data_IF_216301659496
#
_entry.id   IF_216301659496
#
_cell.length_a   1.000
_cell.length_b   1.000
_cell.length_c   1.000
_cell.angle_alpha   90.00
_cell.angle_beta   90.00
_cell.angle_gamma   90.00
#
_symmetry.space_group_name_H-M   'P 1'
#
loop_
_entity.id
_entity.type
_entity.pdbx_description
1 polymer ?
#
# COMPACT_ATOMS: atom_id res chain seq x y z
N UNK A 1 -0.22 2.48 -11.11
CA UNK A 1 -0.83 2.84 -9.84
C UNK A 1 -1.81 3.39 -9.84
N UNK A 2 -2.93 4.05 -10.52
CA UNK A 2 -4.09 4.10 -10.41
C UNK A 2 -5.26 2.88 -10.29
N UNK A 3 -5.09 1.96 -10.96
CA UNK A 3 -5.28 0.60 -11.31
C UNK A 3 -5.53 -0.38 -9.59
N UNK A 4 -3.97 -0.18 -9.29
CA UNK A 4 -3.92 -0.59 -7.75
C UNK A 4 -4.81 -0.14 -6.62
N UNK A 5 -4.88 1.66 -6.89
CA UNK A 5 -5.81 2.39 -5.80
C UNK A 5 -7.35 2.33 -6.00
N UNK A 6 -7.79 1.98 -7.42
CA UNK A 6 -9.11 1.73 -7.26
C UNK A 6 -9.76 0.45 -6.72
N UNK A 7 -8.75 -0.73 -7.12
CA UNK A 7 -8.91 -1.99 -6.39
C UNK A 7 -8.59 -1.71 -4.83
N UNK A 8 -7.82 -1.12 -4.64
CA UNK A 8 -7.53 -1.08 -2.77
C UNK A 8 -8.81 0.09 -2.19
N UNK A 9 -9.52 0.97 -3.01
CA UNK A 9 -10.81 1.74 -3.05
C UNK A 9 -11.82 0.64 -2.38
N UNK A 10 -12.05 0.00 -3.75
CA UNK A 10 -13.33 -1.46 -3.90
C UNK A 10 -13.00 -2.26 -2.82
N UNK A 11 -12.04 -3.27 -2.18
CA UNK A 11 -11.91 -3.45 -1.01
C UNK A 11 -12.16 -3.37 0.33
N UNK A 12 -11.55 -1.68 0.57
CA UNK A 12 -11.97 -0.67 1.58
C UNK A 12 -13.90 -0.65 1.63
N UNK A 13 -13.96 -0.35 0.61
CA UNK A 13 -15.89 0.18 0.20
C UNK A 13 -16.68 -1.66 0.58
N UNK A 14 -16.31 -2.45 0.15
CA UNK A 14 -16.45 -3.99 0.53
C UNK A 14 -16.70 -4.06 1.85
N UNK A 15 -15.90 -3.82 3.05
CA UNK A 15 -15.80 -4.27 4.19
C UNK A 15 -16.29 -3.12 4.74
N UNK A 16 -16.47 -1.93 4.35
CA UNK A 16 -17.35 -1.04 5.26
C UNK A 16 -18.49 -1.10 4.88
N UNK A 17 -18.98 -1.35 3.50
CA UNK A 17 -21.14 -1.42 2.90
C UNK A 17 -21.29 -2.76 3.08
N UNK A 18 -22.66 -2.99 4.24
CA UNK A 18 -23.30 -3.94 4.20
C UNK A 18 -24.02 -4.83 2.70
N UNK A 19 -24.78 -3.56 2.10
CA UNK A 19 -25.41 -3.84 1.08
C UNK A 19 -24.16 -4.11 0.18
N UNK A 20 -23.35 -4.02 -0.20
CA UNK A 20 -22.17 -4.11 -1.08
C UNK A 20 -21.28 -5.74 -0.47
N UNK A 21 -21.95 -5.72 0.67
CA UNK A 21 -21.31 -7.63 0.93
C UNK A 21 -22.75 -8.17 0.97
N UNK A 22 -23.84 -7.88 1.27
CA UNK A 22 -25.00 -8.70 0.50
C UNK A 22 -25.25 -8.79 -0.76
N UNK A 23 -24.60 -8.30 -1.50
CA UNK A 23 -25.03 -8.38 -2.82
C UNK A 23 -23.74 -9.33 -3.54
N UNK A 24 -22.72 -9.40 -3.28
CA UNK A 24 -21.63 -10.41 -3.10
C UNK A 24 -21.90 -11.45 -2.45
N UNK A 25 -22.51 -11.67 -1.87
CA UNK A 25 -22.81 -13.07 -0.98
C UNK A 25 -21.80 -13.17 -0.02
N UNK A 26 -21.35 -12.29 0.18
CA UNK A 26 -20.08 -12.09 1.71
C UNK A 26 -21.04 -12.38 3.15
N UNK A 27 -20.42 -12.93 3.98
CA UNK A 27 -20.46 -12.76 5.41
C UNK A 27 -20.91 -11.18 5.97
N UNK A 28 -21.39 -11.17 7.26
CA UNK A 28 -22.04 -9.77 7.18
C UNK A 28 -20.30 -8.96 8.20
N UNK A 29 -19.73 -10.05 9.06
CA UNK A 29 -18.27 -9.37 9.41
C UNK A 29 -17.11 -9.55 8.63
N UNK A 30 -17.48 -10.07 7.07
CA UNK A 30 -15.88 -10.10 6.38
C UNK A 30 -15.65 -8.34 6.25
N UNK A 31 -14.32 -8.39 6.20
CA UNK A 31 -13.44 -7.63 6.09
C UNK A 31 -12.01 -7.66 5.52
N UNK A 32 -11.31 -6.57 4.57
CA UNK A 32 -10.42 -7.03 3.85
C UNK A 32 -8.84 -5.80 4.42
N UNK A 33 -9.20 -5.25 5.65
CA UNK A 33 -8.23 -3.87 5.72
C UNK A 33 -6.72 -4.47 5.84
N UNK A 34 -6.50 -5.44 5.88
CA UNK A 34 -5.08 -6.10 5.46
C UNK A 34 -4.33 -5.88 4.14
N UNK A 35 -6.01 -6.72 3.13
CA UNK A 35 -5.51 -5.99 1.72
C UNK A 35 -5.14 -4.97 0.95
N UNK A 36 -6.23 -4.14 1.68
CA UNK A 36 -6.40 -2.83 1.54
C UNK A 36 -4.75 -1.67 1.99
N UNK A 37 -4.60 -2.10 2.79
CA UNK A 37 -2.87 -1.71 3.29
C UNK A 37 -2.00 -2.16 2.34
N UNK A 38 -2.06 -3.74 1.74
CA UNK A 38 -1.08 -4.11 0.86
C UNK A 38 -1.11 -3.34 -0.33
N UNK A 39 -2.72 -3.54 -0.95
CA UNK A 39 -2.45 -2.69 -2.25
C UNK A 39 -2.26 -1.42 -2.27
N UNK A 40 -2.52 -0.74 -1.09
CA UNK A 40 -2.23 0.86 -0.97
C UNK A 40 -0.73 1.01 -1.29
N UNK A 41 -0.31 0.27 -0.83
CA UNK A 41 1.62 0.16 -1.15
C UNK A 41 1.88 -0.47 -1.92
N UNK A 42 1.55 -1.01 -2.73
CA UNK A 42 1.95 -1.32 -4.22
C UNK A 42 1.19 -0.77 -5.20
N UNK A 43 -0.01 0.68 -5.08
CA UNK A 43 -0.40 1.42 -5.61
C UNK A 43 0.81 2.88 -5.25
N UNK A 44 1.05 3.01 -4.54
CA UNK A 44 2.40 3.95 -4.53
C UNK A 44 3.81 3.43 -4.85
N UNK A 45 4.24 2.47 -4.86
CA UNK A 45 5.12 1.78 -4.88
C UNK A 45 5.41 1.54 -6.75
N UNK A 46 4.46 1.21 -7.51
CA UNK A 46 4.04 1.51 -9.34
C UNK A 46 3.89 3.12 -9.35
N UNK A 47 3.43 4.00 -9.05
CA UNK A 47 3.81 5.16 -8.93
C UNK A 47 5.33 5.69 -9.11
N UNK A 48 5.84 5.14 -7.83
CA UNK A 48 7.32 5.56 -7.80
C UNK A 48 8.08 4.98 -8.89
N UNK A 49 7.87 3.58 -9.23
CA UNK A 49 8.49 3.50 -10.34
C UNK A 49 8.31 4.29 -12.00
N UNK A 50 6.89 4.51 -11.99
CA UNK A 50 6.62 5.51 -13.05
C UNK A 50 7.33 7.10 -13.17
N UNK A 51 8.07 7.53 -12.08
CA UNK A 51 8.38 8.71 -11.89
C UNK A 51 9.76 8.62 -11.90
N UNK A 52 10.52 7.24 -11.40
CA UNK A 52 12.07 6.98 -11.85
C UNK A 52 11.76 6.49 -13.58
N UNK A 53 11.03 5.69 -13.85
CA UNK A 53 11.07 5.93 -15.38
C UNK A 53 10.94 7.60 -16.30
N UNK A 54 10.99 7.65 -15.81
CA UNK A 54 10.52 9.25 -16.28
C UNK A 54 11.99 10.01 -16.85
N UNK A 55 12.90 9.66 -15.22
CA UNK A 55 14.35 9.86 -15.25
C UNK A 55 15.23 9.41 -16.45
N UNK A 56 14.60 7.82 -16.75
CA UNK A 56 15.60 6.89 -17.10
C UNK A 56 16.09 5.95 -16.02
N UNK A 57 15.28 5.71 -15.21
CA UNK A 57 16.15 4.55 -14.16
C UNK A 57 15.30 3.81 -14.34
N UNK A 58 15.87 2.50 -13.74
CA UNK A 58 15.57 1.37 -13.81
C UNK A 58 15.60 1.16 -11.98
N UNK A 59 14.84 0.47 -11.08
CA UNK A 59 14.96 -0.28 -10.02
C UNK A 59 14.32 -1.37 -9.65
N UNK A 60 15.11 -2.54 -9.29
CA UNK A 60 14.62 -3.83 -9.09
C UNK A 60 14.43 -4.07 -7.39
N UNK A 61 14.83 -2.78 -6.69
CA UNK A 61 14.36 -3.01 -5.17
C UNK A 61 13.43 -1.73 -4.70
N UNK A 62 12.67 -1.69 -3.54
CA UNK A 62 11.86 -0.63 -2.84
C UNK A 62 13.27 0.33 -2.24
N UNK A 63 14.04 0.12 -1.46
CA UNK A 63 15.12 0.54 -0.81
C UNK A 63 16.13 1.52 -1.96
N UNK A 64 16.40 0.99 -3.20
CA UNK A 64 16.49 1.63 -4.69
C UNK A 64 15.57 2.31 -5.02
N UNK A 65 14.42 2.05 -4.80
CA UNK A 65 13.25 3.31 -5.47
C UNK A 65 13.17 4.64 -4.36
N UNK A 66 13.34 3.97 -3.18
CA UNK A 66 13.19 5.29 -2.60
C UNK A 66 14.47 5.70 -2.22
N UNK A 67 15.48 5.79 -2.62
CA UNK A 67 16.80 6.66 -2.35
C UNK A 67 16.32 7.35 -3.55
N UNK A 68 16.31 6.81 -4.92
CA UNK A 68 16.44 7.65 -5.99
C UNK A 68 15.31 8.66 -5.88
N UNK A 69 14.08 7.92 -5.49
CA UNK A 69 13.45 8.99 -5.37
C UNK A 69 13.71 10.61 -4.06
N UNK A 70 14.07 10.28 -3.25
CA UNK A 70 14.56 11.12 -2.22
C UNK A 70 15.42 11.92 -2.89
N UNK A 71 16.70 11.63 -3.37
CA UNK A 71 17.85 12.32 -4.39
C UNK A 71 16.99 13.33 -5.28
N UNK A 72 16.21 12.51 -6.15
CA UNK A 72 15.73 13.16 -7.77
C UNK A 72 14.95 14.29 -7.26
N UNK A 73 13.51 14.02 -6.82
CA UNK A 73 12.19 14.86 -6.34
C UNK A 73 12.38 15.27 -4.95
N UNK A 74 12.79 15.03 -3.97
CA UNK A 74 12.89 15.68 -2.65
C UNK A 74 13.98 16.68 -2.75
N UNK A 75 15.02 16.74 -3.22
CA UNK A 75 15.77 17.78 -3.28
C UNK A 75 15.41 18.84 -4.34
N UNK A 76 14.78 18.44 -5.45
CA UNK A 76 13.85 19.70 -6.12
C UNK A 76 12.87 19.63 -6.00
N UNK A 77 12.37 19.69 -4.42
CA UNK A 77 11.27 20.35 -3.68
C UNK A 77 9.51 19.72 -4.37
N UNK A 78 9.92 18.44 -5.16
CA UNK A 78 8.71 18.40 -6.13
C UNK A 78 7.51 17.06 -5.44
N UNK A 79 8.20 16.28 -4.30
CA UNK A 79 7.71 15.99 -3.12
C UNK A 79 8.28 16.63 -1.82
N UNK A 80 7.67 16.10 -0.74
CA UNK A 80 8.21 16.62 -0.15
C UNK A 80 8.53 15.08 1.00
N UNK A 81 9.51 15.21 1.65
CA UNK A 81 10.28 14.07 3.07
C UNK A 81 9.38 13.52 3.13
N UNK A 82 8.34 14.22 3.86
CA UNK A 82 6.97 13.66 4.86
C UNK A 82 6.27 12.68 3.60
N UNK A 83 6.07 12.61 2.38
CA UNK A 83 5.74 11.92 1.39
C UNK A 83 6.73 10.55 1.18
N UNK A 84 7.81 10.64 1.01
CA UNK A 84 8.77 9.84 1.28
C UNK A 84 8.86 8.79 2.40
N UNK A 85 8.20 9.23 3.96
CA UNK A 85 7.79 9.11 5.15
C UNK A 85 6.94 7.85 4.76
N UNK A 86 5.62 8.55 4.26
CA UNK A 86 4.68 7.82 4.00
C UNK A 86 4.87 6.29 3.51
N UNK A 87 5.68 6.54 2.05
CA UNK A 87 5.61 5.34 1.53
C UNK A 87 6.35 3.96 2.19
N UNK A 88 7.75 4.83 3.05
CA UNK A 88 8.41 3.59 3.78
C UNK A 88 7.87 2.98 4.94
N UNK A 89 6.62 4.13 5.63
CA UNK A 89 5.67 3.33 6.34
C UNK A 89 4.94 2.50 5.73
N UNK A 90 3.90 2.62 4.70
CA UNK A 90 3.20 1.77 4.27
C UNK A 90 4.53 0.27 3.74
N UNK A 91 5.43 0.39 3.50
CA UNK A 91 6.27 -0.20 3.09
C UNK A 91 6.29 -1.42 4.01
N UNK A 92 7.00 -0.82 4.96
CA UNK A 92 7.13 -1.72 6.44
C UNK A 92 6.27 -2.18 7.05
N UNK A 93 5.30 -1.72 6.70
CA UNK A 93 3.59 -2.40 7.39
C UNK A 93 3.53 -3.51 5.79
N UNK A 94 3.24 -3.12 5.11
CA UNK A 94 2.79 -4.38 4.22
C UNK A 94 3.64 -5.55 4.07
N UNK A 95 5.44 -5.44 4.53
CA UNK A 95 6.30 -6.16 4.52
C UNK A 95 5.58 -7.16 5.65
N UNK A 96 5.06 -7.04 6.75
CA UNK A 96 4.86 -7.18 8.17
C UNK A 96 3.80 -8.16 7.76
N UNK A 97 2.63 -7.75 6.90
CA UNK A 97 1.46 -8.39 6.59
C UNK A 97 1.49 -9.75 5.55
N UNK A 98 2.54 -9.67 4.72
CA UNK A 98 2.81 -10.40 3.86
C UNK A 98 3.44 -11.56 4.73
N UNK A 99 4.45 -11.00 5.43
CA UNK A 99 5.75 -12.35 5.89
C UNK A 99 4.25 -12.83 7.12
N UNK A 100 3.28 -12.15 7.29
CA UNK A 100 2.18 -12.94 8.37
C UNK A 100 1.40 -14.04 7.28
N UNK A 101 1.19 -14.03 5.97
CA UNK A 101 0.63 -14.78 5.16
C UNK A 101 1.63 -16.14 4.68
N UNK A 102 2.75 -15.98 4.44
CA UNK A 102 3.71 -16.29 4.68
C UNK A 102 3.78 -17.75 5.40
N UNK A 103 3.94 -16.81 6.98
CA UNK A 103 4.09 -17.77 7.80
C UNK A 103 3.07 -18.55 8.54
N UNK A 104 1.81 -18.02 7.96
CA UNK A 104 0.32 -18.72 8.20
C UNK A 104 0.31 -20.20 7.16
N UNK A 105 1.28 -20.19 5.99
CA UNK A 105 0.99 -21.20 5.37
C UNK A 105 2.03 -22.71 5.67
N UNK A 106 3.29 -21.85 6.53
CA UNK A 106 4.25 -22.48 6.86
C UNK A 106 3.64 -23.09 8.14
N UNK A 107 3.06 -22.34 9.29
CA UNK A 107 2.14 -22.78 10.61
C UNK A 107 1.31 -23.84 10.18
N UNK A 108 0.66 -24.03 9.31
CA UNK A 108 -0.25 -25.28 8.85
C UNK A 108 0.70 -26.30 9.21
N UNK A 109 1.90 -26.30 9.32
CA UNK A 109 2.89 -27.32 9.37
C UNK A 109 3.48 -27.92 11.04
N UNK A 110 3.07 -26.81 11.66
CA UNK A 110 3.71 -26.43 12.85
C UNK A 110 3.11 -25.49 14.00
N UNK A 111 1.71 -25.57 15.19
CA UNK A 111 1.38 -24.80 16.09
C UNK A 111 2.08 -23.68 16.61
N UNK A 112 2.52 -22.55 16.28
CA UNK A 112 2.86 -21.79 17.41
C UNK A 112 1.87 -20.34 16.99
N UNK A 113 1.66 -19.53 18.17
CA UNK A 113 1.65 -18.31 18.15
C UNK A 113 2.07 -17.11 18.05
N UNK A 114 2.21 -17.02 16.93
CA UNK A 114 3.04 -15.05 17.14
C UNK A 114 1.66 -14.27 17.26
N UNK A 115 1.62 -13.39 18.27
CA UNK A 115 0.96 -11.96 18.39
C UNK A 115 0.83 -11.06 17.31
N UNK A 116 0.46 -10.86 16.20
CA UNK A 116 0.17 -9.99 15.35
C UNK A 116 -0.43 -9.05 15.92
N UNK A 117 -0.49 -7.68 15.37
CA UNK A 117 -1.25 -6.47 15.60
C UNK A 117 -2.48 -6.57 14.89
N UNK A 118 -3.57 -6.49 15.37
CA UNK A 118 -4.59 -6.54 14.67
C UNK A 118 -4.80 -5.29 13.81
N UNK A 119 -5.25 -5.27 12.41
CA UNK A 119 -5.37 -4.52 11.80
C UNK A 119 -6.63 -3.94 11.66
N UNK A 120 -6.91 -2.40 12.15
CA UNK A 120 -8.11 -1.67 11.88
C UNK A 120 -8.32 -1.25 11.00
N UNK A 121 -9.83 -0.42 10.81
CA UNK A 121 -10.49 0.16 10.17
C UNK A 121 -9.59 1.44 9.61
N UNK A 122 -9.24 1.93 10.77
CA UNK A 122 -8.31 3.22 10.75
C UNK A 122 -7.03 3.66 10.06
N UNK A 123 -6.62 2.41 9.97
CA UNK A 123 -5.22 2.09 9.75
C UNK A 123 -5.17 1.60 7.95
N UNK A 124 -6.22 1.36 7.68
CA UNK A 124 -6.61 1.00 6.38
C UNK A 124 -7.13 1.86 5.43
N UNK A 125 -7.81 2.78 6.42
CA UNK A 125 -8.25 4.54 6.07
C UNK A 125 -7.14 5.38 5.47
N UNK A 126 -6.25 5.44 6.24
CA UNK A 126 -4.99 5.79 6.31
C UNK A 126 -4.05 5.31 5.24
N UNK A 127 -4.09 4.24 5.44
CA UNK A 127 -3.44 3.72 3.79
C UNK A 127 -3.58 4.42 2.80
N UNK A 128 -4.94 3.95 2.33
CA UNK A 128 -5.68 4.69 1.27
C UNK A 128 -5.71 6.06 1.01
N UNK A 129 -5.59 6.80 1.66
CA UNK A 129 -5.71 8.33 1.78
C UNK A 129 -4.18 8.66 1.63
N UNK A 130 -3.00 8.00 2.02
CA UNK A 130 -1.60 8.03 2.11
C UNK A 130 -0.98 8.33 0.68
N UNK A 131 -1.90 6.84 -0.36
CA UNK A 131 -1.74 6.52 -1.44
C UNK A 131 -2.63 7.27 -2.46
N UNK A 132 -3.44 7.86 -2.62
CA UNK A 132 -4.04 8.56 -3.05
C UNK A 132 -3.53 10.35 -3.01
N UNK A 133 -3.23 10.89 -2.11
CA UNK A 133 -2.10 11.81 -1.79
C UNK A 133 -0.58 11.90 -2.90
N UNK A 134 -0.12 10.61 -2.60
CA UNK A 134 1.16 10.65 -2.73
C UNK A 134 0.97 10.18 -4.47
N UNK A 135 -0.03 9.20 -5.06
CA UNK A 135 0.18 8.94 -6.93
C UNK A 135 -0.45 10.23 -7.11
N UNK A 136 -1.15 11.03 -6.44
CA UNK A 136 -1.39 12.83 -6.94
C UNK A 136 -0.29 13.47 -6.93
N UNK A 137 0.61 13.25 -6.16
CA UNK A 137 1.99 13.93 -6.15
C UNK A 137 2.65 13.69 -7.30
N UNK A 138 3.00 12.43 -7.45
CA UNK A 138 3.60 11.68 -8.96
C UNK A 138 3.21 12.10 -9.85
N UNK A 139 1.87 12.23 -10.18
CA UNK A 139 0.67 12.49 -11.66
C UNK A 139 1.29 13.96 -11.62
N UNK A 140 1.58 14.90 -11.02
CA UNK A 140 1.66 16.06 -10.95
C UNK A 140 3.11 16.21 -11.65
N UNK A 141 4.16 15.50 -11.16
CA UNK A 141 5.39 15.53 -11.75
C UNK A 141 5.56 15.03 -13.24
N UNK A 142 4.65 14.13 -13.47
CA UNK A 142 4.76 13.47 -14.52
C UNK A 142 4.05 13.95 -15.83
N UNK A 143 2.89 14.52 -15.56
CA UNK A 143 2.20 15.66 -16.56
C UNK A 143 3.35 16.93 -17.03
#
# INVERSE_FOLDING_TARGET
SRKNFTIANLLFRISEQEDMRKLLNLASDFEMYDWVIIVSYYSMYTSSLSALAKLGFKSKSHAATIAVLEYNFVKDKKIETKDIYKLVKAYALSEQLIAKLIQTKTKRETAQYATTPSITKEMAKTALDDADEFITKIEEILS
#
